data_IF_330349460142
#
_entry.id   IF_330349460142
#
_cell.length_a   1.000
_cell.length_b   1.000
_cell.length_c   1.000
_cell.angle_alpha   90.00
_cell.angle_beta   90.00
_cell.angle_gamma   90.00
#
_symmetry.space_group_name_H-M   'P 1'
#
loop_
_entity.id
_entity.type
_entity.pdbx_description
1 polymer ?
#
# COMPACT_ATOMS: atom_id res chain seq x y z
N UNK A 1 23.66 25.94 15.11
CA UNK A 1 21.95 26.21 15.85
C UNK A 1 21.31 24.70 14.75
N UNK A 2 21.02 23.53 15.94
CA UNK A 2 20.31 22.90 15.41
C UNK A 2 18.94 23.00 15.45
N UNK A 3 17.97 23.19 14.30
CA UNK A 3 16.83 23.50 13.83
C UNK A 3 16.44 22.13 14.44
N UNK A 4 15.84 21.83 15.58
CA UNK A 4 14.58 20.95 16.18
C UNK A 4 13.92 20.46 14.81
N UNK A 5 13.74 20.24 13.65
CA UNK A 5 12.83 19.91 12.89
C UNK A 5 11.73 18.57 14.00
N UNK A 6 10.83 19.35 14.26
CA UNK A 6 10.10 18.67 14.94
C UNK A 6 9.28 17.84 14.01
N UNK A 7 9.19 16.84 13.98
CA UNK A 7 8.07 15.56 13.70
C UNK A 7 7.05 15.37 13.48
N UNK A 8 6.34 16.05 12.95
CA UNK A 8 5.36 16.31 12.75
C UNK A 8 4.10 15.27 12.83
N UNK A 9 4.57 13.93 14.14
CA UNK A 9 3.67 13.14 14.51
C UNK A 9 2.92 13.03 14.90
N UNK A 10 1.67 12.13 15.07
CA UNK A 10 0.91 12.57 16.29
C UNK A 10 0.99 11.63 17.56
N UNK A 11 0.82 12.50 18.33
CA UNK A 11 1.12 12.01 19.83
C UNK A 11 -0.45 11.50 20.66
N UNK A 12 -0.60 10.61 21.09
CA UNK A 12 -0.19 9.39 21.40
C UNK A 12 0.34 8.44 19.91
N UNK A 13 1.47 7.92 19.70
CA UNK A 13 1.62 6.96 18.54
C UNK A 13 0.08 6.22 18.14
N UNK A 14 0.35 6.47 17.00
CA UNK A 14 -1.13 5.71 16.13
C UNK A 14 -0.77 5.02 14.95
N UNK A 15 -1.76 3.84 14.94
CA UNK A 15 -1.26 2.89 13.73
C UNK A 15 -2.43 3.33 13.14
N UNK A 16 -2.42 2.81 11.78
CA UNK A 16 -4.05 2.62 10.78
C UNK A 16 -3.39 1.42 10.46
N UNK A 17 -4.49 0.16 9.89
CA UNK A 17 -4.60 -0.83 9.55
C UNK A 17 -5.84 -0.35 8.21
N UNK A 18 -5.75 -1.02 7.60
CA UNK A 18 -7.39 -0.79 6.33
C UNK A 18 -6.95 -1.92 5.34
N UNK A 19 -8.20 -2.19 5.09
CA UNK A 19 -8.46 -3.53 4.02
C UNK A 19 -9.42 -2.99 2.85
N UNK A 20 -8.50 -3.20 1.46
CA UNK A 20 -9.23 -3.32 0.57
C UNK A 20 -9.42 -1.60 0.16
N UNK A 21 -8.10 -0.61 0.71
CA UNK A 21 -8.00 0.42 0.41
C UNK A 21 -8.41 1.14 -0.71
N UNK A 22 -9.00 2.43 -1.47
CA UNK A 22 -8.63 2.64 -2.20
C UNK A 22 -7.82 3.96 -2.28
N UNK A 23 -7.14 4.61 -3.26
CA UNK A 23 -6.74 5.76 -3.56
C UNK A 23 -7.25 6.75 -2.97
N UNK A 24 -7.32 7.67 -1.58
CA UNK A 24 -7.92 8.74 -1.46
C UNK A 24 -7.11 10.29 -1.37
N UNK A 25 -6.42 10.55 -2.11
CA UNK A 25 -5.98 11.76 -2.02
C UNK A 25 -4.55 11.52 -2.58
N UNK A 26 -4.20 13.17 -3.45
CA UNK A 26 -3.57 13.23 -4.10
C UNK A 26 -1.78 13.39 -3.89
N UNK A 27 -0.59 13.56 -4.44
CA UNK A 27 0.76 13.04 -4.01
C UNK A 27 1.13 13.99 -2.86
N UNK A 28 0.62 15.50 -2.74
CA UNK A 28 0.53 15.96 -1.59
C UNK A 28 0.42 15.52 -0.27
N UNK A 29 -1.15 15.10 -0.58
CA UNK A 29 -1.81 14.26 0.86
C UNK A 29 -1.05 12.93 0.70
N UNK A 30 -0.70 12.59 0.31
CA UNK A 30 0.23 11.17 0.77
C UNK A 30 1.21 11.79 1.34
N UNK A 31 2.20 12.35 0.73
CA UNK A 31 3.52 12.81 1.26
C UNK A 31 3.36 13.61 2.91
N UNK A 32 2.07 14.58 2.78
CA UNK A 32 1.89 14.38 4.21
C UNK A 32 0.74 14.04 5.08
N UNK A 33 0.31 13.14 5.17
CA UNK A 33 -0.27 12.43 5.29
C UNK A 33 1.17 11.19 6.34
N UNK A 34 1.74 10.49 5.33
CA UNK A 34 3.16 9.87 5.93
C UNK A 34 3.91 10.61 6.77
N UNK A 35 3.99 11.77 6.82
CA UNK A 35 4.63 12.46 7.98
C UNK A 35 3.86 12.15 9.42
N UNK A 36 2.44 12.17 9.34
CA UNK A 36 1.73 12.94 10.50
C UNK A 36 1.59 10.99 11.18
N UNK A 37 1.29 10.01 9.96
CA UNK A 37 1.17 8.51 10.49
C UNK A 37 1.91 7.49 9.80
N UNK A 38 3.07 7.48 10.20
CA UNK A 38 3.96 6.83 9.64
C UNK A 38 3.69 4.91 9.28
N UNK A 39 2.99 4.41 10.81
CA UNK A 39 2.47 3.40 10.96
C UNK A 39 1.25 3.03 10.61
N UNK A 40 1.08 3.24 9.16
CA UNK A 40 0.03 3.26 8.25
C UNK A 40 0.09 1.94 7.27
N UNK A 41 -0.52 0.90 7.09
CA UNK A 41 -0.62 -0.27 6.36
C UNK A 41 -1.70 -0.69 5.36
N UNK A 42 -1.63 -0.75 4.35
CA UNK A 42 -2.71 -1.22 3.61
C UNK A 42 -2.38 -3.07 3.29
N UNK A 43 -3.38 -3.00 3.76
CA UNK A 43 -3.57 -4.86 3.26
C UNK A 43 -4.73 -4.81 1.88
N UNK A 44 -4.18 -5.25 1.65
CA UNK A 44 -4.71 -5.42 -0.29
C UNK A 44 -5.07 -7.38 -0.50
N UNK A 45 -5.79 -7.84 -1.00
CA UNK A 45 -5.84 -9.16 -1.27
C UNK A 45 -5.59 -9.10 -3.17
N UNK A 46 -4.50 -10.02 -3.40
CA UNK A 46 -4.08 -9.82 -4.94
C UNK A 46 -5.97 -9.70 -5.66
N UNK A 47 -5.65 -9.42 -6.91
CA UNK A 47 -6.95 -9.33 -7.66
C UNK A 47 -8.17 -8.09 -7.21
N UNK A 48 -7.72 -7.43 -6.06
CA UNK A 48 -8.69 -6.41 -5.20
C UNK A 48 -8.72 -5.37 -6.56
N UNK A 49 -10.27 -5.33 -6.91
CA UNK A 49 -10.07 -4.22 -7.98
C UNK A 49 -10.72 -2.64 -7.53
N UNK A 50 -10.65 -2.39 -6.39
CA UNK A 50 -11.34 -1.60 -5.39
C UNK A 50 -10.40 -0.74 -5.28
N UNK A 51 -8.95 -1.87 -4.59
CA UNK A 51 -7.56 -0.66 -3.97
C UNK A 51 -6.82 -0.03 -5.33
N UNK A 52 -7.05 -0.99 -6.62
CA UNK A 52 -6.75 0.04 -7.78
C UNK A 52 -7.65 1.37 -8.28
N UNK A 53 -8.59 1.27 -7.61
CA UNK A 53 -9.46 2.35 -8.03
C UNK A 53 -9.00 3.82 -7.18
N UNK A 54 -8.97 5.22 -7.03
CA UNK A 54 -9.49 5.68 -8.54
C UNK A 54 -8.07 5.61 -9.28
N UNK A 55 -8.33 5.04 -10.56
CA UNK A 55 -6.96 4.82 -11.66
C UNK A 55 -7.21 6.12 -12.64
N UNK A 56 -6.17 6.56 -13.44
CA UNK A 56 -6.42 7.43 -14.11
C UNK A 56 -7.33 7.02 -15.50
N UNK A 57 -7.86 5.96 -15.61
CA UNK A 57 -8.83 6.05 -16.51
C UNK A 57 -10.27 5.94 -15.70
N UNK A 58 -10.45 6.15 -14.96
CA UNK A 58 -11.88 6.98 -14.37
C UNK A 58 -12.41 8.20 -13.82
N UNK A 59 -10.85 8.65 -13.39
CA UNK A 59 -10.83 9.71 -12.30
C UNK A 59 -9.68 10.92 -12.66
N UNK A 60 -9.23 10.86 -13.54
CA UNK A 60 -8.43 11.98 -14.50
C UNK A 60 -6.45 11.74 -13.84
N UNK A 61 -6.56 10.59 -13.09
CA UNK A 61 -5.35 10.22 -12.31
C UNK A 61 -4.39 11.48 -11.41
N UNK A 62 -5.34 12.00 -10.83
CA UNK A 62 -4.42 12.63 -9.28
C UNK A 62 -4.31 11.83 -8.12
N UNK A 63 -4.86 10.30 -8.32
CA UNK A 63 -4.93 9.90 -6.88
C UNK A 63 -3.77 8.59 -6.59
N UNK A 64 -2.95 8.80 -5.09
CA UNK A 64 -1.68 8.42 -5.02
C UNK A 64 -2.57 7.59 -3.49
N UNK A 65 -1.77 6.15 -3.45
CA UNK A 65 -1.68 5.29 -2.14
C UNK A 65 -0.91 6.67 -1.26
N UNK A 66 -1.14 6.72 0.72
CA UNK A 66 -0.66 7.00 1.59
C UNK A 66 -0.42 5.66 2.65
N UNK A 67 0.39 5.56 2.59
CA UNK A 67 0.92 4.14 3.49
C UNK A 67 1.85 3.11 3.31
N UNK A 68 2.22 1.84 3.65
CA UNK A 68 3.03 0.86 3.45
C UNK A 68 1.93 0.01 3.27
N UNK A 69 2.03 -0.45 1.72
CA UNK A 69 1.65 -1.90 0.70
C UNK A 69 1.50 -3.23 1.98
N UNK A 70 0.95 -4.44 1.75
CA UNK A 70 0.47 -5.29 2.38
C UNK A 70 -0.46 -6.47 1.69
N UNK A 71 -0.03 -7.22 0.80
CA UNK A 71 0.02 -8.20 -0.39
C UNK A 71 -0.39 -9.19 0.44
N UNK A 72 -1.51 -9.54 0.50
CA UNK A 72 -2.06 -10.86 0.44
C UNK A 72 -2.45 -11.96 -0.76
N UNK A 73 -1.65 -12.69 -0.67
CA UNK A 73 -1.84 -14.22 -1.95
C UNK A 73 -3.07 -14.14 -2.29
N UNK A 74 -3.88 -14.25 -3.97
CA UNK A 74 -5.02 -14.83 -3.67
C UNK A 74 -4.97 -16.64 -3.40
N UNK A 75 -4.15 -17.33 -3.63
CA UNK A 75 -4.21 -18.70 -3.25
C UNK A 75 -4.11 -19.13 -2.03
N UNK A 76 -4.18 -17.97 -1.25
CA UNK A 76 -4.59 -18.95 0.77
C UNK A 76 -3.37 -19.43 1.16
N UNK A 77 -1.98 -19.14 0.55
CA UNK A 77 -0.76 -19.81 0.41
C UNK A 77 0.05 -19.50 1.83
N UNK A 78 -0.65 -18.46 2.41
CA UNK A 78 -0.02 -17.70 3.37
C UNK A 78 0.92 -17.01 3.05
N UNK A 79 1.54 -17.06 1.98
CA UNK A 79 2.75 -15.44 1.56
C UNK A 79 1.87 -14.18 1.90
N UNK A 80 2.82 -13.66 2.74
CA UNK A 80 2.13 -11.82 2.72
C UNK A 80 3.57 -11.03 2.22
N UNK A 81 3.73 -10.11 1.58
CA UNK A 81 4.32 -9.66 1.12
C UNK A 81 4.49 -7.80 1.10
N UNK A 82 5.43 -7.48 2.10
CA UNK A 82 5.31 -5.94 3.06
C UNK A 82 6.24 -5.00 1.70
N UNK A 83 5.74 -4.07 1.59
CA UNK A 83 6.17 -2.90 0.67
C UNK A 83 7.04 -3.81 -0.33
N UNK A 84 6.18 -4.72 -1.65
CA UNK A 84 6.55 -4.78 -2.83
C UNK A 84 7.28 -4.10 -3.63
N UNK A 85 8.22 -4.60 -4.27
CA UNK A 85 8.76 -3.52 -5.51
C UNK A 85 8.20 -4.01 -6.67
N UNK A 86 8.03 -2.91 -7.69
CA UNK A 86 7.71 -3.27 -8.97
C UNK A 86 7.79 -4.48 -9.35
N UNK A 87 9.18 -5.18 -9.27
CA UNK A 87 9.82 -6.27 -9.90
C UNK A 87 9.14 -7.77 -8.98
N UNK A 88 8.72 -7.28 -7.66
CA UNK A 88 8.33 -8.38 -7.01
C UNK A 88 6.91 -8.81 -7.75
N UNK A 89 6.20 -7.64 -7.28
CA UNK A 89 4.71 -7.91 -8.28
C UNK A 89 4.55 -8.47 -9.45
N UNK A 90 5.62 -7.88 -10.85
CA UNK A 90 5.99 -8.81 -11.67
C UNK A 90 6.49 -9.68 -12.38
N UNK A 91 7.49 -10.32 -11.23
CA UNK A 91 7.94 -11.48 -11.46
C UNK A 91 7.09 -12.71 -10.68
N UNK A 92 6.48 -12.38 -9.61
CA UNK A 92 5.00 -13.20 -8.79
C UNK A 92 4.30 -13.93 -9.91
N UNK A 93 3.99 -13.78 -10.79
CA UNK A 93 2.84 -13.85 -11.96
C UNK A 93 3.82 -15.37 -12.64
N UNK A 94 5.21 -15.34 -12.31
CA UNK A 94 5.98 -16.47 -13.46
C UNK A 94 5.85 -17.39 -12.28
N UNK A 95 6.72 -17.40 -10.85
CA UNK A 95 6.48 -18.42 -9.96
C UNK A 95 5.43 -19.30 -9.26
N UNK A 96 4.09 -18.77 -9.37
CA UNK A 96 2.70 -19.40 -8.32
C UNK A 96 2.56 -20.51 -9.62
N UNK A 97 2.49 -20.45 -11.02
CA UNK A 97 1.97 -21.32 -11.55
C UNK A 97 2.74 -22.57 -12.10
N UNK A 98 3.47 -22.89 -11.19
CA UNK A 98 4.32 -24.03 -11.53
C UNK A 98 4.43 -25.16 -10.35
N UNK A 99 3.88 -25.34 -9.13
CA UNK A 99 3.54 -26.38 -7.95
C UNK A 99 2.20 -26.64 -7.63
N UNK A 100 1.39 -26.44 -8.53
CA UNK A 100 -0.21 -27.39 -8.52
C UNK A 100 -0.11 -28.27 -9.41
N UNK A 101 0.54 -29.37 -8.75
CA UNK A 101 0.39 -30.71 -9.81
C UNK A 101 1.04 -31.59 -7.88
N UNK A 102 0.48 -31.74 -6.88
CA UNK A 102 0.60 -33.06 -6.44
C UNK A 102 -0.57 -33.67 -5.92
#
# INVERSE_FOLDING_TARGET
NEEKKTELRLQPPIAVYTFGQPRVGNKAFASFYKQRVPHTFRVVNEGDAITSMPNRLCCGGAYKHAGLEVLLDEGQTGTILVGPTVVETVFRFHEVRTNVAA
#
